data_IF_906532311880
#
_entry.id   IF_906532311880
#
_cell.length_a   1.000
_cell.length_b   1.000
_cell.length_c   1.000
_cell.angle_alpha   90.00
_cell.angle_beta   90.00
_cell.angle_gamma   90.00
#
_symmetry.space_group_name_H-M   'P 1'
#
loop_
_entity.id
_entity.type
_entity.pdbx_description
1 polymer ?
#
# COMPACT_ATOMS: atom_id res chain seq x y z
N UNK A 1 22.16 -0.76 -0.20
CA UNK A 1 20.71 -1.27 -0.43
C UNK A 1 20.37 -0.73 -1.68
N UNK A 2 19.74 -1.95 -2.16
CA UNK A 2 19.15 -1.58 -3.93
C UNK A 2 18.18 -0.59 -3.78
N UNK A 3 18.28 0.23 -5.13
CA UNK A 3 17.30 1.15 -5.30
C UNK A 3 16.50 0.35 -6.51
N UNK A 4 15.44 0.66 -5.76
CA UNK A 4 14.02 -0.15 -6.91
C UNK A 4 13.35 0.71 -7.06
N UNK A 5 13.76 0.87 -8.80
CA UNK A 5 12.32 1.77 -9.65
C UNK A 5 10.99 1.85 -8.85
N UNK A 6 10.37 2.65 -9.08
CA UNK A 6 8.81 2.40 -8.75
C UNK A 6 8.22 2.28 -10.04
N UNK A 7 9.03 2.95 -11.31
CA UNK A 7 7.84 2.87 -12.53
C UNK A 7 8.92 1.93 -13.65
N UNK A 8 8.41 0.92 -14.54
CA UNK A 8 8.90 0.41 -15.68
C UNK A 8 9.42 1.73 -16.61
N UNK A 9 10.79 1.54 -16.87
CA UNK A 9 11.77 2.40 -17.73
C UNK A 9 10.99 2.22 -19.30
N UNK A 10 10.63 1.09 -19.62
CA UNK A 10 9.94 0.92 -21.22
C UNK A 10 8.55 1.23 -21.41
N UNK A 11 7.86 1.26 -20.30
CA UNK A 11 6.39 0.83 -20.46
C UNK A 11 5.86 1.73 -19.76
N UNK A 12 6.25 2.77 -18.70
CA UNK A 12 5.75 3.15 -17.75
C UNK A 12 4.76 3.04 -16.66
N UNK A 13 4.96 1.65 -16.32
CA UNK A 13 3.62 0.77 -15.81
C UNK A 13 4.40 0.57 -13.83
N UNK A 14 3.19 1.00 -13.50
CA UNK A 14 4.00 1.12 -11.58
C UNK A 14 4.02 -0.21 -11.27
N UNK A 15 5.42 -0.29 -10.77
CA UNK A 15 5.99 -1.71 -10.21
C UNK A 15 5.66 -1.86 -8.91
N UNK A 16 4.66 -0.78 -7.91
CA UNK A 16 4.83 -1.12 -6.90
C UNK A 16 3.67 -2.15 -6.03
N UNK A 17 2.72 -2.70 -7.17
CA UNK A 17 1.97 -3.53 -6.94
C UNK A 17 2.59 -4.95 -6.87
N UNK A 18 3.55 -5.13 -7.79
CA UNK A 18 4.81 -6.26 -7.69
C UNK A 18 5.42 -6.44 -5.87
N UNK A 19 6.35 -5.41 -5.75
CA UNK A 19 6.93 -5.48 -4.74
C UNK A 19 5.54 -5.56 -3.02
N UNK A 20 4.61 -5.60 -3.32
CA UNK A 20 3.89 -5.64 -2.13
C UNK A 20 3.26 -7.52 -2.39
N UNK A 21 3.57 -7.89 -3.49
CA UNK A 21 3.15 -9.50 -3.52
C UNK A 21 4.08 -9.99 -3.02
N UNK A 22 6.13 -9.34 -3.15
CA UNK A 22 6.62 -9.91 -2.34
C UNK A 22 7.20 -9.86 -0.54
N UNK A 23 6.37 -8.93 0.04
CA UNK A 23 6.42 -9.11 1.26
C UNK A 23 5.66 -9.64 2.15
N UNK A 24 6.47 -10.39 3.24
CA UNK A 24 5.97 -10.79 3.99
C UNK A 24 4.71 -10.56 4.87
N UNK A 25 4.52 -9.28 4.89
CA UNK A 25 3.25 -8.90 5.55
C UNK A 25 1.68 -8.99 4.65
N UNK A 26 2.47 -8.97 3.60
CA UNK A 26 1.19 -9.82 2.59
C UNK A 26 0.73 -10.80 2.54
N UNK A 27 2.08 -12.12 2.37
CA UNK A 27 2.22 -13.39 2.16
C UNK A 27 1.10 -13.84 2.80
N UNK A 28 1.41 -13.15 4.48
CA UNK A 28 0.75 -13.94 5.61
C UNK A 28 -0.88 -13.55 5.63
N UNK A 29 -0.88 -12.68 5.41
CA UNK A 29 -2.48 -11.58 4.73
C UNK A 29 -3.20 -12.91 3.67
N UNK A 30 -2.55 -13.58 2.79
CA UNK A 30 -3.01 -14.13 1.67
C UNK A 30 -3.16 -15.42 2.09
N UNK A 31 -2.35 -16.20 3.08
CA UNK A 31 -2.46 -17.67 3.41
C UNK A 31 -3.36 -17.75 4.76
N UNK A 32 -3.14 -16.69 5.27
CA UNK A 32 -4.38 -16.52 6.53
C UNK A 32 -5.90 -16.01 6.21
N UNK A 33 -6.84 -16.68 6.32
CA UNK A 33 -8.38 -16.80 5.45
C UNK A 33 -9.34 -15.82 6.58
N UNK A 34 -8.52 -15.23 7.84
CA UNK A 34 -9.41 -14.73 8.81
C UNK A 34 -8.14 -13.63 8.74
N UNK A 35 -8.50 -12.18 9.34
CA UNK A 35 -7.49 -11.24 9.78
C UNK A 35 -8.14 -11.01 11.03
N UNK A 36 -7.34 -11.00 12.05
CA UNK A 36 -7.37 -10.81 13.77
C UNK A 36 -7.52 -9.15 13.93
N UNK A 37 -8.15 -9.03 15.00
CA UNK A 37 -7.45 -7.04 15.66
C UNK A 37 -6.19 -7.23 16.12
N UNK A 38 -5.55 -8.39 16.45
CA UNK A 38 -4.18 -7.97 16.74
C UNK A 38 -3.84 -7.63 15.27
N UNK A 39 -3.40 -8.28 14.20
CA UNK A 39 -3.34 -8.58 12.87
C UNK A 39 -3.19 -7.28 12.05
N UNK A 40 -4.26 -6.53 12.27
CA UNK A 40 -4.55 -5.35 12.08
C UNK A 40 -3.80 -3.82 12.91
N UNK A 41 -3.59 -4.50 14.08
CA UNK A 41 -3.19 -3.28 14.75
C UNK A 41 -1.48 -3.20 14.52
N UNK A 42 -1.34 -4.57 14.54
CA UNK A 42 0.53 -4.78 14.00
C UNK A 42 0.90 -3.73 12.74
N UNK A 43 -0.13 -4.24 11.50
CA UNK A 43 0.26 -3.85 10.40
C UNK A 43 0.05 -1.93 10.16
N UNK A 44 -0.87 -1.37 11.37
CA UNK A 44 -0.91 -0.06 11.52
C UNK A 44 0.29 0.57 11.88
N UNK A 45 1.07 -0.48 12.76
CA UNK A 45 2.33 0.37 13.75
C UNK A 45 3.17 -0.27 12.88
N UNK A 46 3.13 -1.09 12.06
CA UNK A 46 4.40 -1.54 10.87
C UNK A 46 4.48 -0.23 10.01
N UNK A 47 2.84 0.28 9.46
CA UNK A 47 3.13 2.01 8.72
C UNK A 47 3.13 2.97 9.43
N UNK A 48 3.09 2.90 10.42
CA UNK A 48 3.16 4.34 11.22
C UNK A 48 4.66 4.40 11.48
N UNK A 49 5.23 3.32 11.52
CA UNK A 49 7.14 3.04 12.14
C UNK A 49 7.55 3.68 10.88
N UNK A 50 7.23 3.23 9.47
CA UNK A 50 8.06 2.83 8.19
C UNK A 50 7.41 4.45 7.73
N UNK A 51 6.30 4.78 7.89
CA UNK A 51 6.28 6.37 7.39
C UNK A 51 6.95 7.55 8.66
N UNK A 52 7.30 7.10 9.85
CA UNK A 52 7.93 8.19 10.71
C UNK A 52 9.62 8.00 10.06
N UNK A 53 10.26 7.13 9.56
CA UNK A 53 11.60 6.92 9.44
C UNK A 53 11.21 7.63 7.57
N UNK A 54 10.52 7.67 6.79
CA UNK A 54 10.23 8.63 5.46
C UNK A 54 10.67 9.85 5.83
N UNK A 55 9.60 10.32 6.63
CA UNK A 55 9.30 11.68 6.78
C UNK A 55 10.23 12.33 7.46
N UNK A 56 11.45 11.62 8.52
CA UNK A 56 12.65 12.33 8.74
C UNK A 56 13.95 12.42 7.59
N UNK A 57 13.47 12.09 6.70
CA UNK A 57 14.46 11.89 5.46
C UNK A 57 13.99 12.59 4.04
N UNK A 58 12.97 12.70 4.30
CA UNK A 58 12.33 13.83 2.80
C UNK A 58 12.70 15.63 3.78
N UNK A 59 12.94 16.39 2.12
CA UNK A 59 12.87 17.49 2.40
C UNK A 59 11.38 17.91 2.10
N UNK A 60 10.77 19.07 2.63
CA UNK A 60 9.14 19.46 2.79
C UNK A 60 8.88 19.53 1.61
N UNK A 61 9.64 20.32 0.22
CA UNK A 61 8.98 19.83 -1.03
C UNK A 61 8.55 18.55 -1.39
N UNK A 62 9.90 17.78 -0.96
CA UNK A 62 9.25 16.03 -1.21
C UNK A 62 7.96 15.55 -0.37
N UNK A 63 8.39 15.88 0.85
CA UNK A 63 7.12 15.84 1.88
C UNK A 63 5.41 16.19 1.12
N UNK A 64 5.82 17.14 0.76
CA UNK A 64 4.27 17.73 0.30
C UNK A 64 4.13 16.46 -0.80
N UNK A 65 4.58 16.13 -2.07
CA UNK A 65 4.28 14.99 -2.54
C UNK A 65 4.44 13.81 -2.38
N UNK A 66 4.88 13.60 -1.02
CA UNK A 66 4.60 12.20 -0.73
C UNK A 66 2.95 12.33 -0.13
N UNK A 67 2.92 13.68 0.52
CA UNK A 67 1.76 13.29 1.43
C UNK A 67 0.82 13.47 0.79
N UNK A 68 0.31 13.90 -0.68
CA UNK A 68 -0.40 14.04 -1.99
C UNK A 68 -0.43 12.69 -2.46
N UNK A 69 0.93 11.91 -3.02
CA UNK A 69 0.67 10.74 -3.42
C UNK A 69 0.45 9.48 -2.23
N UNK A 70 0.49 9.50 -0.83
CA UNK A 70 -0.49 8.45 0.03
C UNK A 70 -2.08 9.11 0.35
N UNK A 71 -1.96 9.83 -0.13
CA UNK A 71 -3.80 10.29 0.11
C UNK A 71 -4.35 9.89 -1.07
N UNK A 72 -3.88 9.97 -2.22
CA UNK A 72 -4.08 9.39 -3.32
C UNK A 72 -4.06 8.01 -3.33
N UNK A 73 -3.23 7.04 -3.07
CA UNK A 73 -3.12 5.98 -2.51
C UNK A 73 -4.32 5.42 -2.20
N UNK A 74 -4.84 6.02 -0.89
CA UNK A 74 -5.72 5.76 -0.13
C UNK A 74 -6.97 5.60 -0.80
N UNK A 75 -7.14 7.08 -1.65
CA UNK A 75 -8.11 6.85 -2.49
C UNK A 75 -8.79 5.79 -3.46
N UNK A 76 -8.01 5.38 -3.96
CA UNK A 76 -7.47 4.60 -5.07
C UNK A 76 -7.72 3.13 -4.47
N UNK A 77 -7.60 2.87 -3.02
CA UNK A 77 -7.95 1.71 -2.00
C UNK A 77 -9.48 1.33 -1.53
N UNK A 78 -9.94 2.54 -1.27
CA UNK A 78 -11.17 3.01 -1.28
C UNK A 78 -12.10 2.56 -2.24
N UNK A 79 -11.69 2.80 -3.18
CA UNK A 79 -12.47 3.22 -4.92
C UNK A 79 -12.46 1.83 -5.12
N UNK A 80 -11.36 0.89 -4.71
CA UNK A 80 -10.95 -0.53 -5.32
C UNK A 80 -11.84 -1.65 -3.93
N UNK A 81 -11.81 -1.20 -3.19
CA UNK A 81 -12.67 -1.76 -2.12
C UNK A 81 -14.26 -1.51 -2.36
N UNK A 82 -15.16 -0.69 -2.47
CA UNK A 82 -16.47 -0.48 -3.23
C UNK A 82 -16.19 -1.08 -4.55
N UNK A 83 -15.66 -1.33 -5.46
CA UNK A 83 -15.69 -2.00 -6.32
C UNK A 83 -16.04 -3.53 -5.97
N UNK A 84 -15.04 -3.92 -5.43
CA UNK A 84 -15.46 -5.40 -5.21
C UNK A 84 -17.15 -5.45 -4.34
N UNK A 85 -16.84 -4.88 -3.37
CA UNK A 85 -17.90 -4.83 -2.53
C UNK A 85 -19.69 -4.73 -3.51
N UNK A 86 -19.19 -3.76 -4.53
CA UNK A 86 -20.47 -3.75 -5.36
C UNK A 86 -20.50 -4.77 -6.58
N UNK A 87 -19.52 -5.76 -7.00
CA UNK A 87 -19.54 -6.85 -7.08
C UNK A 87 -19.92 -7.73 -6.59
N UNK A 88 -19.57 -7.88 -5.25
CA UNK A 88 -20.08 -8.76 -4.06
C UNK A 88 -21.76 -9.08 -4.39
N UNK A 89 -22.37 -7.75 -4.38
CA UNK A 89 -23.68 -6.92 -4.06
C UNK A 89 -24.68 -7.74 -5.56
N UNK A 90 -24.49 -7.40 -6.68
CA UNK A 90 -24.83 -7.90 -7.81
C UNK A 90 -25.73 -9.19 -7.55
N UNK A 91 -26.76 -9.46 -7.89
CA UNK A 91 -27.51 -10.58 -8.04
C UNK A 91 -26.75 -11.52 -8.93
N UNK A 92 -26.60 -12.79 -9.13
CA UNK A 92 -26.06 -13.66 -9.87
C UNK A 92 -27.44 -14.54 -10.87
#
# INVERSE_FOLDING_TARGET
>A
MMDRPWFDQETGTLLLDEYVAELDSYRRIVEDETITDAELVEQIQRVASLLRQLEETLSPEAKAIATEALGELAVLNALQVKRLQAASMLPQ
#
